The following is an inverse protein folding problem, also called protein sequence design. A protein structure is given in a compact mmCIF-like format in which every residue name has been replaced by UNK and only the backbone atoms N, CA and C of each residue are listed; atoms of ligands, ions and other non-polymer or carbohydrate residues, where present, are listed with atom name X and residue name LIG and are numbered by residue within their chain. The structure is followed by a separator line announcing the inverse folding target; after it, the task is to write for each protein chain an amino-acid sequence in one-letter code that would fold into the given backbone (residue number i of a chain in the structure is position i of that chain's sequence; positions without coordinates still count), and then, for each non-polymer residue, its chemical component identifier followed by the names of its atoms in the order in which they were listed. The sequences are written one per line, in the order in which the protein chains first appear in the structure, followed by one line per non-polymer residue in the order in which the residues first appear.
data_IF_688190866163
#
_entry.id   IF_688190866163
#
_cell.length_a   1.000
_cell.length_b   1.000
_cell.length_c   1.000
_cell.angle_alpha   90.00
_cell.angle_beta   90.00
_cell.angle_gamma   90.00
#
_symmetry.space_group_name_H-M   'P 1'
#
loop_
_entity.id
_entity.type
_entity.pdbx_description
1 polymer ?
#
# COMPACT_ATOMS: atom_id res chain seq x y z
N UNK A 1 13.82 19.20 -24.80
CA UNK A 1 13.62 19.21 -23.26
C UNK A 1 13.38 18.22 -22.46
N UNK A 2 14.51 18.22 -21.58
CA UNK A 2 14.82 17.49 -20.44
C UNK A 2 13.35 17.15 -19.60
N UNK A 3 12.77 16.37 -19.74
CA UNK A 3 11.60 16.04 -18.61
C UNK A 3 12.45 16.11 -17.08
N UNK A 4 12.11 17.11 -16.50
CA UNK A 4 13.15 17.83 -15.39
C UNK A 4 13.14 16.76 -14.35
N UNK A 5 14.49 16.64 -13.51
CA UNK A 5 14.80 15.47 -12.80
C UNK A 5 14.13 16.08 -11.33
N UNK A 6 12.94 16.22 -11.09
CA UNK A 6 12.25 15.68 -10.09
C UNK A 6 12.08 14.28 -9.41
N UNK A 7 12.17 14.44 -7.99
CA UNK A 7 12.18 13.08 -8.15
C UNK A 7 10.64 12.91 -7.16
N UNK A 8 10.47 12.02 -7.71
CA UNK A 8 8.79 11.48 -7.23
C UNK A 8 9.20 11.21 -5.98
N UNK A 9 7.74 12.17 -5.17
CA UNK A 9 7.51 11.55 -3.89
C UNK A 9 7.11 10.26 -3.15
N UNK A 10 7.10 9.72 -1.91
CA UNK A 10 6.77 8.34 -2.01
C UNK A 10 5.14 8.12 -2.75
N UNK A 11 4.42 8.94 -2.03
CA UNK A 11 3.01 8.59 -2.53
C UNK A 11 3.12 9.02 -4.31
N UNK A 12 3.57 9.64 -4.60
CA UNK A 12 3.59 9.49 -6.37
C UNK A 12 4.18 8.03 -7.16
N UNK A 13 5.20 7.85 -6.18
CA UNK A 13 5.86 6.47 -6.74
C UNK A 13 5.18 5.37 -6.12
N UNK A 14 4.56 5.16 -5.46
CA UNK A 14 3.30 4.17 -4.44
C UNK A 14 2.22 4.25 -5.63
N UNK A 15 1.74 5.46 -6.03
CA UNK A 15 0.64 5.18 -7.02
C UNK A 15 0.80 4.97 -8.34
N UNK A 16 2.02 5.38 -8.77
CA UNK A 16 2.60 4.87 -10.02
C UNK A 16 2.61 3.21 -9.76
N UNK A 17 3.39 2.53 -8.92
CA UNK A 17 3.02 1.53 -8.59
C UNK A 17 1.56 0.60 -9.05
N UNK A 18 0.60 1.20 -8.92
CA UNK A 18 -0.05 0.52 -8.55
C UNK A 18 -1.45 1.00 -9.85
N UNK A 19 -1.05 1.66 -10.21
CA UNK A 19 -1.10 2.36 -12.23
C UNK A 19 -1.82 1.30 -12.75
N UNK A 20 -3.12 1.00 -12.79
CA UNK A 20 -3.61 -0.38 -13.75
C UNK A 20 -3.24 -0.06 -15.35
N UNK A 21 -2.02 0.57 -15.48
CA UNK A 21 -1.40 0.59 -16.97
C UNK A 21 -0.42 -0.33 -16.94
N UNK A 22 0.31 -1.22 -15.72
CA UNK A 22 0.52 -2.08 -14.81
C UNK A 22 0.18 -3.25 -14.63
N UNK A 23 -0.52 -4.44 -15.74
CA UNK A 23 -1.36 -4.99 -16.38
C UNK A 23 -0.73 -6.61 -15.51
N UNK A 24 -1.54 -6.56 -13.99
CA UNK A 24 -1.00 -7.65 -12.92
C UNK A 24 0.44 -7.62 -12.52
N UNK A 25 0.98 -6.57 -12.42
CA UNK A 25 2.44 -6.81 -11.43
C UNK A 25 2.22 -6.73 -9.98
N UNK A 26 2.23 -8.14 -9.48
CA UNK A 26 1.99 -8.49 -8.10
C UNK A 26 3.32 -7.60 -6.97
N UNK A 27 4.46 -7.95 -7.76
CA UNK A 27 5.34 -6.98 -7.46
C UNK A 27 5.20 -5.80 -7.15
N UNK A 28 5.23 -4.89 -7.92
CA UNK A 28 4.32 -3.59 -8.08
C UNK A 28 3.43 -3.57 -6.66
N UNK A 29 2.87 -3.96 -6.67
CA UNK A 29 1.64 -3.55 -5.67
C UNK A 29 1.87 -4.54 -4.27
N UNK A 30 3.08 -5.12 -4.20
CA UNK A 30 3.90 -5.59 -2.93
C UNK A 30 4.71 -4.56 -2.95
N UNK A 31 5.30 -3.89 -3.60
CA UNK A 31 6.03 -2.51 -3.09
C UNK A 31 5.42 -1.59 -3.23
N UNK A 32 4.54 -1.32 -3.45
CA UNK A 32 3.69 -0.33 -2.93
C UNK A 32 2.92 -0.28 -1.50
N UNK A 33 2.61 -1.79 -1.43
CA UNK A 33 2.38 -1.70 0.45
C UNK A 33 2.89 -1.73 0.97
N UNK A 34 4.42 -1.75 0.72
CA UNK A 34 5.62 -1.51 1.97
C UNK A 34 6.00 -0.01 1.63
N UNK A 35 5.88 0.47 0.65
CA UNK A 35 6.24 2.13 0.35
C UNK A 35 5.21 3.04 1.42
N UNK A 36 4.26 2.68 1.41
CA UNK A 36 2.41 3.24 1.34
C UNK A 36 2.82 3.87 3.20
N UNK A 37 3.64 2.72 3.58
CA UNK A 37 3.93 2.92 5.30
C UNK A 37 5.26 3.66 5.65
N UNK A 38 5.76 4.05 4.88
CA UNK A 38 7.02 4.71 5.19
C UNK A 38 6.72 5.97 5.69
N UNK A 39 7.29 6.79 7.00
CA UNK A 39 6.93 7.40 8.00
C UNK A 39 6.78 8.71 7.04
N UNK A 40 6.98 9.18 6.21
CA UNK A 40 7.09 10.24 5.36
C UNK A 40 5.83 10.28 4.29
N UNK A 41 5.14 9.40 4.20
CA UNK A 41 3.93 9.21 3.34
C UNK A 41 2.53 9.97 4.30
N UNK A 42 1.84 11.33 3.34
CA UNK A 42 0.83 11.87 3.89
C UNK A 42 -0.52 10.63 3.49
N UNK A 43 -1.27 10.21 4.46
CA UNK A 43 -1.94 9.99 3.59
C UNK A 43 -3.67 10.75 3.14
N UNK A 44 -3.43 12.27 3.21
CA UNK A 44 -4.07 12.72 2.73
C UNK A 44 -3.72 12.77 0.95
N UNK A 45 -2.16 13.59 0.88
CA UNK A 45 -1.66 13.39 -0.58
C UNK A 45 -2.29 12.14 -0.84
N UNK A 46 -1.82 11.20 -0.72
CA UNK A 46 -2.25 9.63 -1.00
C UNK A 46 -3.58 9.71 -1.45
N UNK A 47 -4.63 9.56 -0.49
CA UNK A 47 -5.89 9.28 -1.45
C UNK A 47 -6.07 10.19 -2.72
N UNK A 48 -5.77 11.71 -2.82
CA UNK A 48 -5.74 12.73 -2.98
C UNK A 48 -5.09 11.95 -4.67
N UNK A 49 -4.13 11.33 -4.72
CA UNK A 49 -3.41 10.69 -6.00
C UNK A 49 -4.21 9.45 -6.53
N UNK A 50 -4.48 8.71 -5.54
CA UNK A 50 -5.38 7.61 -5.64
C UNK A 50 -6.45 7.89 -6.64
N UNK A 51 -7.08 8.82 -6.13
CA UNK A 51 -8.75 9.23 -6.69
C UNK A 51 -7.96 9.89 -8.23
N UNK A 52 -6.58 11.04 -8.31
CA UNK A 52 -6.83 11.15 -10.02
C UNK A 52 -5.94 10.01 -10.85
N UNK A 53 -5.50 9.08 -10.34
CA UNK A 53 -4.86 8.56 -11.02
C UNK A 53 -5.69 6.82 -11.64
N UNK A 54 -6.63 6.95 -10.62
CA UNK A 54 -7.68 5.94 -10.96
C UNK A 54 -7.74 4.63 -10.02
N UNK A 55 -6.49 4.59 -9.22
CA UNK A 55 -5.85 3.65 -8.71
C UNK A 55 -6.37 3.59 -6.81
N UNK A 56 -7.30 3.94 -6.59
CA UNK A 56 -8.01 3.85 -5.49
C UNK A 56 -8.47 2.37 -4.82
N UNK A 57 -8.58 1.52 -6.03
CA UNK A 57 -8.87 0.38 -5.57
C UNK A 57 -7.72 -0.70 -5.17
N UNK A 58 -7.01 -0.68 -5.71
CA UNK A 58 -5.94 -1.59 -5.08
C UNK A 58 -4.99 -1.45 -4.40
N UNK A 59 -5.34 0.65 -3.89
CA UNK A 59 -5.04 1.23 -2.49
C UNK A 59 -5.92 0.82 -1.08
N UNK A 60 -7.30 0.71 -1.60
CA UNK A 60 -8.26 0.38 -0.68
C UNK A 60 -7.98 -1.08 -0.39
N UNK A 61 -7.34 -2.40 -1.34
CA UNK A 61 -7.32 -3.71 -0.75
C UNK A 61 -5.90 -3.65 0.22
N UNK A 62 -5.34 -2.56 -0.45
CA UNK A 62 -3.66 -2.50 0.65
C UNK A 62 -4.33 -2.25 2.00
N UNK A 63 -5.12 -0.83 1.85
CA UNK A 63 -5.00 -0.41 3.62
C UNK A 63 -6.59 -1.26 3.96
N UNK A 64 -7.55 -1.94 3.50
CA UNK A 64 -8.22 -3.22 3.92
C UNK A 64 -7.09 -3.88 4.31
N UNK A 65 -6.31 -4.60 3.74
CA UNK A 65 -5.59 -5.67 4.51
C UNK A 65 -4.20 -5.19 5.47
N UNK A 66 -4.05 -3.87 5.73
CA UNK A 66 -3.18 -3.12 6.59
C UNK A 66 -4.34 -2.83 7.76
N UNK A 67 -5.60 -2.47 7.90
CA UNK A 67 -6.22 -2.01 8.81
C UNK A 67 -6.67 -4.05 9.52
N UNK A 68 -6.81 -5.06 9.10
CA UNK A 68 -6.72 -5.88 9.51
C UNK A 68 -4.93 -6.67 9.96
N UNK A 69 -3.90 -5.81 10.02
CA UNK A 69 -2.97 -7.25 9.73
C UNK A 69 -1.39 -5.93 10.06
N UNK A 70 -1.57 -4.76 10.29
CA UNK A 70 -0.80 -3.46 10.68
C UNK A 70 -1.30 -3.16 11.99
N UNK A 71 -1.33 -3.56 13.00
CA UNK A 71 -2.14 -2.92 14.51
C UNK A 71 -1.31 -1.07 14.60
N UNK A 72 0.36 -1.31 14.27
CA UNK A 72 0.90 0.05 14.45
C UNK A 72 0.51 1.00 13.06
N UNK A 73 0.08 0.73 12.32
CA UNK A 73 -0.02 1.29 11.15
C UNK A 73 -1.52 1.70 10.87
N UNK A 74 -2.72 1.15 11.83
CA UNK A 74 -4.30 1.48 12.01
C UNK A 74 -4.53 2.85 11.88
N UNK A 75 -3.87 3.82 12.67
CA UNK A 75 -4.36 5.14 12.52
C UNK A 75 -4.21 5.73 10.41
N UNK A 76 -3.17 5.42 10.04
CA UNK A 76 -2.84 5.97 9.00
C UNK A 76 -3.71 4.92 8.04
N UNK A 77 -3.94 4.07 7.72
CA UNK A 77 -5.26 3.10 7.19
C UNK A 77 -6.14 3.49 7.20
N UNK A 78 -6.92 3.67 8.24
CA UNK A 78 -8.00 4.37 8.63
C UNK A 78 -8.27 5.94 7.91
N UNK A 79 -7.38 6.73 8.08
CA UNK A 79 -7.30 7.92 7.27
C UNK A 79 -7.30 7.57 5.76
N UNK A 80 -6.39 6.58 5.34
CA UNK A 80 -6.65 6.56 4.14
C UNK A 80 -8.28 6.13 3.57
N UNK A 81 -8.86 5.64 3.97
CA UNK A 81 -9.74 4.80 3.60
C UNK A 81 -11.05 5.71 4.11
N UNK A 82 -11.15 5.89 5.00
CA UNK A 82 -11.89 7.18 5.38
C UNK A 82 -12.13 8.46 4.02
N UNK A 83 -10.88 8.62 3.42
CA UNK A 83 -10.48 9.72 2.25
C UNK A 83 -10.83 8.91 0.71
N UNK A 84 -10.99 7.74 0.83
CA UNK A 84 -10.63 6.92 -0.12
C UNK A 84 -12.98 7.23 -0.58
N UNK A 85 -13.53 7.47 0.15
CA UNK A 85 -14.97 7.44 0.66
C UNK A 85 -15.34 6.04 -0.38
N UNK A 86 -16.22 5.66 -0.82
CA UNK A 86 -16.58 4.68 -1.54
C UNK A 86 -16.58 4.29 -2.81
N UNK A 87 -15.53 3.05 -2.94
CA UNK A 87 -15.27 2.92 -4.39
C UNK A 87 -16.30 1.69 -5.07
N UNK A 88 -16.36 1.55 -6.29
CA UNK A 88 -16.60 0.23 -7.22
C UNK A 88 -16.64 -1.10 -6.07
N UNK A 89 -17.55 -2.05 -6.15
CA UNK A 89 -17.49 -3.05 -5.77
C UNK A 89 -16.27 -4.28 -6.45
N UNK A 90 -15.49 -4.68 -5.41
CA UNK A 90 -14.75 -6.07 -5.79
C UNK A 90 -14.67 -6.64 -6.95
N UNK A 91 -14.54 -6.26 -7.97
CA UNK A 91 -14.37 -7.54 -9.30
C UNK A 91 -12.52 -7.79 -9.57
N UNK A 92 -12.14 -8.31 -8.60
CA UNK A 92 -10.42 -9.02 -8.90
C UNK A 92 -10.27 -10.39 -8.45
N UNK A 93 -9.57 -11.22 -9.37
CA UNK A 93 -9.23 -12.34 -9.09
C UNK A 93 -7.61 -12.58 -8.99
N UNK A 94 -7.34 -11.02 -9.26
CA UNK A 94 -5.80 -11.22 -9.49
C UNK A 94 -5.15 -10.02 -8.46
N UNK A 95 -5.59 -9.58 -7.33
CA UNK A 95 -4.71 -8.59 -6.13
C UNK A 95 -4.44 -9.77 -5.64
N UNK A 96 -2.41 -9.48 -4.66
CA UNK A 96 -2.03 -10.96 -4.06
C UNK A 96 -2.83 -10.37 -2.36
N UNK A 97 -2.91 -11.80 -2.35
CA UNK A 97 -3.20 -12.11 -0.75
C UNK A 97 -2.55 -11.57 0.27
N UNK A 98 -2.74 -11.02 1.27
CA UNK A 98 -2.24 -9.79 2.46
C UNK A 98 -1.04 -10.51 2.60
N UNK A 99 -0.85 -11.81 2.69
CA UNK A 99 0.08 -12.25 3.11
C UNK A 99 1.56 -11.78 2.96
N UNK A 100 1.42 -11.22 1.30
CA UNK A 100 2.09 -10.71 0.61
C UNK A 100 2.93 -9.42 0.98
N UNK A 101 2.26 -8.70 1.73
CA UNK A 101 2.70 -7.28 2.97
C UNK A 101 3.10 -7.45 3.61
N UNK A 102 3.53 -8.52 4.52
CA UNK A 102 4.01 -9.15 5.93
C UNK A 102 5.20 -9.56 5.91
N UNK A 103 6.08 -9.78 6.90
CA UNK A 103 6.55 -11.20 7.58
C UNK A 103 6.09 -11.73 8.39
N UNK A 104 6.09 -13.10 8.10
CA UNK A 104 5.35 -13.85 9.18
C UNK A 104 6.62 -15.12 9.84
N UNK A 105 7.35 -14.39 10.44
CA UNK A 105 8.73 -15.08 10.82
C UNK A 105 8.32 -16.80 11.21
N UNK A 106 6.99 -16.73 11.98
CA UNK A 106 6.90 -18.32 12.30
C UNK A 106 7.49 -18.41 13.70
N UNK A 107 7.50 -20.10 14.43
CA UNK A 107 8.00 -19.89 15.61
C UNK A 107 10.00 -19.56 15.27
N UNK A 108 10.15 -18.72 16.09
CA UNK A 108 11.68 -18.46 16.12
C UNK A 108 12.28 -18.69 17.73
N UNK A 109 13.50 -19.36 17.95
CA UNK A 109 14.09 -19.42 19.21
C UNK A 109 13.02 -19.83 20.37
N UNK A 110 11.71 -20.79 20.48
CA UNK A 110 11.08 -21.42 21.54
C UNK A 110 9.68 -20.28 21.53
N UNK A 111 10.17 -19.29 20.71
CA UNK A 111 8.33 -18.26 20.88
C UNK A 111 7.88 -18.36 19.17
N UNK A 112 6.77 -17.89 19.07
CA UNK A 112 6.17 -17.62 18.02
C UNK A 112 6.39 -16.06 18.03
N UNK A 113 7.06 -15.22 17.09
CA UNK A 113 7.40 -14.68 16.59
C UNK A 113 5.36 -13.59 15.83
N UNK A 114 5.64 -12.66 16.16
CA UNK A 114 4.44 -11.84 15.50
C UNK A 114 4.38 -11.47 14.14
N UNK A 115 3.32 -11.55 13.16
CA UNK A 115 3.43 -10.96 12.01
C UNK A 115 3.15 -9.58 12.15
N UNK A 116 4.53 -9.11 11.35
CA UNK A 116 4.93 -7.28 11.13
C UNK A 116 4.81 -6.83 9.71
N UNK A 117 3.74 -5.58 9.32
CA UNK A 117 3.98 -5.00 8.21
C UNK A 117 5.14 -4.59 7.84
N UNK A 118 5.62 -5.22 6.68
CA UNK A 118 6.46 -4.99 5.84
C UNK A 118 6.80 -2.99 5.49
N UNK A 119 7.83 -2.48 5.77
CA UNK A 119 8.30 -1.00 6.03
C UNK A 119 9.58 -0.96 5.36
N UNK A 120 9.63 0.15 4.39
CA UNK A 120 11.17 0.46 4.09
C UNK A 120 12.13 0.40 5.47
N UNK A 121 13.56 0.23 5.41
CA UNK A 121 13.98 0.56 6.69
C UNK A 121 14.76 1.76 6.02
N UNK A 122 15.31 2.74 6.77
CA UNK A 122 15.96 3.84 6.20
C UNK A 122 17.86 3.27 6.63
#
# INVERSE_FOLDING_TARGET
MDPGSQVLSNEELAILLLSGSQKYNLTAVRCAAQLLRSPDVDPKRLAFLAIKEKSERPLRHIAWAGLEHDPEGRPFWESVLDRLGQAPPRVENDLPHWTRFVSMPGYQRGKVAATKWLVPQR
#
